data_IF_480555159950
#
_entry.id   IF_480555159950
#
_cell.length_a   1.000
_cell.length_b   1.000
_cell.length_c   1.000
_cell.angle_alpha   90.00
_cell.angle_beta   90.00
_cell.angle_gamma   90.00
#
_symmetry.space_group_name_H-M   'P 1'
#
loop_
_entity.id
_entity.type
_entity.pdbx_description
1 polymer ?
#
# COMPACT_ATOMS: atom_id res chain seq x y z
N UNK A 1 -5.91 -4.67 16.92
CA UNK A 1 -5.80 -4.56 16.06
C UNK A 1 -5.21 -4.33 14.73
N UNK A 2 -5.56 -4.20 13.85
CA UNK A 2 -4.56 -4.66 12.55
C UNK A 2 -4.09 -3.58 12.03
N UNK A 3 -2.52 -3.19 12.60
CA UNK A 3 -1.64 -2.29 12.68
C UNK A 3 -1.39 -1.83 11.49
N UNK A 4 -1.77 -1.07 10.18
CA UNK A 4 -1.46 -0.72 8.92
C UNK A 4 0.02 -0.10 8.82
N UNK A 5 0.30 -0.15 8.73
CA UNK A 5 1.93 0.69 7.67
C UNK A 5 1.53 1.63 6.97
N UNK A 6 2.01 2.79 6.95
CA UNK A 6 2.19 4.12 6.47
C UNK A 6 3.29 3.98 5.25
N UNK A 7 3.20 3.85 4.29
CA UNK A 7 4.19 3.90 3.68
C UNK A 7 5.07 5.33 3.52
N UNK A 8 6.25 5.43 3.48
CA UNK A 8 7.09 7.24 3.05
C UNK A 8 6.14 7.64 1.94
N UNK A 9 6.20 9.19 2.58
CA UNK A 9 4.82 9.92 1.89
C UNK A 9 6.02 10.97 0.89
N UNK A 10 7.21 10.98 1.37
CA UNK A 10 8.46 11.72 0.43
C UNK A 10 8.91 11.23 -0.75
N UNK A 11 9.28 11.82 -2.18
CA UNK A 11 9.64 11.20 -3.50
C UNK A 11 8.67 10.36 -3.83
N UNK A 12 7.12 10.22 -3.94
CA UNK A 12 6.37 10.31 -4.67
C UNK A 12 6.59 9.97 -6.53
N UNK A 13 7.23 10.78 -6.53
CA UNK A 13 7.73 10.89 -8.36
C UNK A 13 8.48 9.59 -8.71
N UNK A 14 9.15 8.68 -7.48
CA UNK A 14 9.79 7.21 -7.66
C UNK A 14 8.46 6.03 -7.28
N UNK A 15 7.41 6.57 -6.83
CA UNK A 15 6.43 5.35 -6.34
C UNK A 15 5.69 4.94 -7.33
N UNK A 16 5.17 3.87 -7.42
CA UNK A 16 4.07 3.28 -8.45
C UNK A 16 4.02 1.59 -7.98
N UNK A 17 3.02 0.94 -8.60
CA UNK A 17 1.38 1.61 -8.25
C UNK A 17 1.14 2.50 -6.80
N UNK A 18 0.11 3.18 -6.61
CA UNK A 18 0.07 3.73 -5.62
C UNK A 18 -1.13 2.54 -4.63
N UNK A 19 -1.01 2.89 -3.43
CA UNK A 19 -1.49 1.83 -2.35
C UNK A 19 -0.92 0.35 -2.63
N UNK A 20 -0.70 -0.04 -1.15
CA UNK A 20 0.37 -1.22 -0.94
C UNK A 20 -0.19 -2.58 -1.69
N UNK A 21 -1.23 -2.05 -2.28
CA UNK A 21 -2.06 -2.99 -2.92
C UNK A 21 -2.29 -3.08 -4.46
N UNK A 22 -1.89 -1.74 -5.00
CA UNK A 22 -1.41 -1.71 -6.00
C UNK A 22 -3.06 -1.25 -7.24
N UNK A 23 -3.81 -0.30 -6.37
CA UNK A 23 -5.35 -0.25 -6.77
C UNK A 23 -5.22 0.89 -7.81
N UNK A 24 -4.30 1.76 -7.54
CA UNK A 24 -4.02 3.39 -8.03
C UNK A 24 -2.73 3.58 -9.09
N UNK A 25 -2.97 3.41 -10.88
CA UNK A 25 -1.75 3.58 -11.60
C UNK A 25 -0.86 4.71 -11.39
N UNK A 26 -1.66 5.51 -10.89
CA UNK A 26 -1.21 7.56 -10.71
C UNK A 26 -1.34 8.05 -9.74
N UNK A 27 -0.34 9.07 -8.94
CA UNK A 27 -0.65 9.46 -8.25
C UNK A 27 -1.61 10.19 -8.01
N UNK A 28 -2.65 11.20 -9.13
CA UNK A 28 -3.42 11.90 -8.95
C UNK A 28 -4.83 11.27 -8.61
N UNK A 29 -4.72 9.90 -8.97
CA UNK A 29 -5.77 8.98 -8.84
C UNK A 29 -5.63 8.93 -7.30
N UNK A 30 -4.85 8.09 -6.81
CA UNK A 30 -4.74 7.97 -5.17
C UNK A 30 -4.94 9.17 -4.89
N UNK A 31 -4.19 10.74 -4.81
CA UNK A 31 -4.70 11.97 -3.97
C UNK A 31 -6.06 12.08 -4.09
N UNK A 32 -7.03 12.07 -4.94
CA UNK A 32 -8.42 11.86 -5.17
C UNK A 32 -8.51 11.13 -4.35
N UNK A 33 -8.71 9.86 -4.59
CA UNK A 33 -9.09 9.07 -3.21
C UNK A 33 -8.79 9.76 -1.84
N UNK A 34 -7.59 9.99 -1.63
CA UNK A 34 -7.15 10.49 -0.34
C UNK A 34 -8.19 11.18 -0.04
N UNK A 35 -8.43 12.52 -0.89
CA UNK A 35 -9.35 14.06 -0.22
C UNK A 35 -10.81 14.00 -0.12
N UNK A 36 -10.77 12.45 -1.28
CA UNK A 36 -12.69 12.42 -1.06
C UNK A 36 -12.69 11.71 -0.29
N UNK A 37 -11.88 10.61 -0.12
CA UNK A 37 -12.82 9.34 1.04
C UNK A 37 -11.81 9.00 2.19
N UNK A 38 -10.63 9.19 2.51
CA UNK A 38 -10.03 9.20 3.30
C UNK A 38 -9.79 10.48 4.39
N UNK A 39 -9.30 11.94 3.65
CA UNK A 39 -9.99 12.74 4.41
C UNK A 39 -11.12 13.53 5.23
N UNK A 40 -12.21 12.66 3.98
CA UNK A 40 -13.75 13.42 4.51
C UNK A 40 -14.69 12.14 3.68
N UNK A 41 -14.76 10.93 4.78
CA UNK A 41 -15.13 9.49 4.48
C UNK A 41 -16.73 10.01 4.34
N UNK A 42 -17.21 11.09 4.66
CA UNK A 42 -18.79 11.63 4.41
C UNK A 42 -18.89 11.66 3.27
N UNK A 43 -17.98 11.68 2.29
CA UNK A 43 -18.84 11.34 1.02
C UNK A 43 -19.26 9.92 0.54
N UNK A 44 -18.51 8.76 1.37
CA UNK A 44 -19.16 7.81 1.44
C UNK A 44 -20.99 7.60 1.62
N UNK A 45 -21.51 8.32 1.83
CA UNK A 45 -23.14 8.87 2.05
C UNK A 45 -23.85 9.20 0.37
N UNK A 46 -22.84 9.94 -0.34
CA UNK A 46 -23.55 10.20 -1.30
C UNK A 46 -23.83 9.47 -2.84
N UNK A 47 -24.16 9.62 -3.21
CA UNK A 47 -24.56 8.37 -4.51
C UNK A 47 -23.63 7.52 -4.91
N UNK A 48 -22.41 8.43 -5.28
CA UNK A 48 -20.81 7.94 -6.01
C UNK A 48 -20.73 7.10 -5.37
N UNK A 49 -20.26 7.37 -3.49
CA UNK A 49 -19.71 6.75 -2.37
C UNK A 49 -20.22 5.28 -2.34
N UNK A 50 -21.75 5.28 -2.36
CA UNK A 50 -22.88 4.35 -2.00
C UNK A 50 -22.24 3.37 -2.43
N UNK A 51 -22.25 3.55 -3.72
CA UNK A 51 -22.26 2.78 -5.29
C UNK A 51 -21.04 2.01 -5.53
N UNK A 52 -19.87 2.99 -5.12
CA UNK A 52 -18.34 2.45 -4.60
C UNK A 52 -18.49 1.27 -3.71
N UNK A 53 -18.95 1.63 -2.83
CA UNK A 53 -18.83 0.37 -1.49
C UNK A 53 -20.06 -0.93 -1.75
N UNK A 54 -20.92 -0.79 -2.62
CA UNK A 54 -22.21 -2.06 -3.41
C UNK A 54 -21.05 -2.60 -4.32
N UNK A 55 -20.13 -1.90 -4.89
CA UNK A 55 -19.21 -2.43 -6.17
C UNK A 55 -18.12 -3.14 -5.46
N UNK A 56 -17.51 -2.77 -4.56
CA UNK A 56 -16.86 -3.52 -3.83
C UNK A 56 -17.26 -4.48 -2.66
N UNK A 57 -18.45 -4.56 -2.04
CA UNK A 57 -19.49 -5.70 -1.09
C UNK A 57 -20.56 -5.98 -0.70
N UNK A 58 -20.91 -5.71 -2.31
CA UNK A 58 -22.65 -6.17 -2.60
C UNK A 58 -23.17 -5.11 -1.50
N UNK A 59 -23.90 -6.30 -1.13
CA UNK A 59 -24.82 -5.71 0.42
C UNK A 59 -24.38 -5.47 1.66
N UNK A 60 -23.36 -5.91 2.13
CA UNK A 60 -22.43 -5.86 2.59
C UNK A 60 -21.65 -3.87 2.98
N UNK A 61 -21.77 -3.57 1.69
CA UNK A 61 -20.93 -2.32 0.78
C UNK A 61 -22.32 -1.40 1.48
N UNK A 62 -24.02 -1.67 0.92
CA UNK A 62 -25.07 -1.33 1.46
C UNK A 62 -25.18 -0.79 3.30
N UNK A 63 -24.90 -1.93 3.55
CA UNK A 63 -25.06 -2.08 5.30
C UNK A 63 -24.11 -1.15 5.35
N UNK A 64 -23.16 -1.19 5.24
CA UNK A 64 -21.62 -0.32 5.63
C UNK A 64 -22.23 1.25 5.81
N UNK A 65 -22.66 1.31 4.34
CA UNK A 65 -23.47 2.98 3.92
C UNK A 65 -24.27 3.36 5.14
N UNK A 66 -25.20 2.42 5.15
CA UNK A 66 -26.55 2.92 6.16
C UNK A 66 -26.42 2.71 7.55
N UNK A 67 -25.44 2.03 7.98
CA UNK A 67 -24.98 2.59 8.93
C UNK A 67 -24.03 3.60 9.66
N UNK A 68 -23.51 3.85 8.55
CA UNK A 68 -22.50 4.58 8.62
C UNK A 68 -23.52 6.20 8.56
N UNK A 69 -24.09 6.20 7.71
CA UNK A 69 -25.31 7.53 8.41
C UNK A 69 -26.14 7.70 9.32
N UNK A 70 -26.78 6.40 10.37
CA UNK A 70 -26.98 6.35 11.12
C UNK A 70 -25.93 6.88 12.27
N UNK A 71 -24.79 6.71 12.37
CA UNK A 71 -23.47 7.09 13.30
C UNK A 71 -23.44 8.62 13.02
N UNK A 72 -23.34 9.27 11.54
CA UNK A 72 -22.90 10.51 11.60
C UNK A 72 -24.67 11.26 12.07
N UNK A 73 -25.94 10.80 11.80
CA UNK A 73 -27.15 11.34 12.39
C UNK A 73 -27.13 11.23 13.74
N UNK A 74 -26.11 10.10 14.30
CA UNK A 74 -26.54 9.71 15.78
C UNK A 74 -25.32 11.20 16.89
N UNK A 75 -23.91 11.12 15.66
CA UNK A 75 -23.51 12.11 16.07
C UNK A 75 -23.85 13.79 16.26
N UNK A 76 -24.81 14.02 15.43
CA UNK A 76 -25.41 15.40 15.40
C UNK A 76 -24.72 16.37 14.23
N UNK A 77 -23.32 15.57 13.27
CA UNK A 77 -22.46 16.31 12.38
C UNK A 77 -23.67 16.27 11.45
N UNK A 78 -23.52 18.06 10.68
CA UNK A 78 -24.18 18.06 9.74
C UNK A 78 -23.23 18.78 8.48
N UNK A 79 -23.79 19.32 7.37
CA UNK A 79 -23.18 20.21 6.15
C UNK A 79 -21.77 19.38 5.52
N UNK A 80 -22.62 17.48 5.56
CA UNK A 80 -21.52 16.84 4.78
C UNK A 80 -21.81 16.57 3.44
N UNK A 81 -20.72 16.35 2.51
CA UNK A 81 -19.00 16.42 2.60
C UNK A 81 -18.81 17.58 3.04
N UNK A 82 -17.45 17.66 3.49
CA UNK A 82 -16.73 18.99 4.05
C UNK A 82 -16.02 18.99 2.81
N UNK A 83 -15.18 18.38 1.90
CA UNK A 83 -14.21 18.22 0.75
C UNK A 83 -15.32 18.78 -0.77
N UNK A 84 -14.98 19.99 -1.00
CA UNK A 84 -15.32 20.80 -2.23
C UNK A 84 -14.84 19.76 -3.78
N UNK A 85 -15.69 19.07 -3.71
CA UNK A 85 -15.45 18.61 -4.97
C UNK A 85 -16.67 18.34 -6.33
N UNK A 86 -16.87 18.14 -7.37
CA UNK A 86 -17.20 18.46 -8.46
C UNK A 86 -17.81 17.17 -8.79
N UNK A 87 -18.80 16.51 -9.34
CA UNK A 87 -19.67 14.98 -9.85
C UNK A 87 -18.06 14.73 -11.20
N UNK A 88 -17.80 13.17 -11.27
CA UNK A 88 -17.18 12.72 -12.01
C UNK A 88 -17.59 11.52 -12.54
N UNK A 89 -17.15 11.37 -13.72
CA UNK A 89 -17.48 9.84 -14.30
C UNK A 89 -16.70 8.74 -13.10
N UNK A 90 -17.40 7.77 -12.56
CA UNK A 90 -16.66 6.74 -11.62
C UNK A 90 -15.94 5.75 -12.41
N UNK A 91 -14.67 5.48 -11.84
CA UNK A 91 -13.44 4.98 -12.79
C UNK A 91 -12.34 5.11 -11.40
N UNK A 92 -11.36 5.24 -12.29
CA UNK A 92 -10.03 4.81 -11.39
C UNK A 92 -9.92 6.92 -10.84
N UNK A 93 -9.78 7.92 -11.62
CA UNK A 93 -9.68 9.20 -11.20
C UNK A 93 -10.75 9.74 -10.38
N UNK A 94 -11.96 8.61 -10.09
CA UNK A 94 -13.12 9.80 -9.09
C UNK A 94 -13.87 8.53 -8.58
N UNK A 95 -13.31 7.14 -7.80
CA UNK A 95 -13.89 5.85 -7.38
C UNK A 95 -15.24 6.13 -6.80
N UNK A 96 -15.39 7.32 -6.38
CA UNK A 96 -16.49 7.93 -5.37
C UNK A 96 -17.12 8.76 -6.14
N UNK A 97 -16.80 8.55 -7.75
CA UNK A 97 -18.25 9.48 -7.92
C UNK A 97 -17.97 11.34 -8.50
N UNK A 98 -16.86 11.20 -7.50
CA UNK A 98 -16.35 12.61 -7.39
C UNK A 98 -15.10 13.07 -7.71
N UNK A 99 -14.49 14.20 -7.84
CA UNK A 99 -12.90 14.93 -8.29
C UNK A 99 -13.20 16.06 -7.45
N UNK A 100 -11.80 15.93 -6.72
CA UNK A 100 -11.87 17.71 -6.56
C UNK A 100 -10.79 18.29 -7.09
N UNK A 101 -10.77 19.99 -7.35
CA UNK A 101 -10.31 20.52 -8.07
C UNK A 101 -9.06 19.81 -8.99
N UNK A 102 -8.59 20.43 -10.08
CA UNK A 102 -7.24 19.42 -10.78
C UNK A 102 -5.88 20.26 -9.96
N UNK A 103 -6.53 21.90 -9.77
CA UNK A 103 -5.30 22.78 -9.13
C UNK A 103 -4.86 22.11 -7.65
N UNK A 104 -5.53 21.62 -6.69
CA UNK A 104 -5.44 21.04 -5.53
C UNK A 104 -4.73 19.53 -5.84
N UNK A 105 -4.97 18.86 -6.99
CA UNK A 105 -4.37 17.80 -7.13
C UNK A 105 -3.04 17.66 -7.68
N UNK A 106 -2.66 18.87 -8.59
CA UNK A 106 -1.86 18.99 -9.34
C UNK A 106 -0.62 19.82 -7.88
N UNK A 107 -1.16 20.38 -6.77
CA UNK A 107 -0.11 21.06 -5.80
C UNK A 107 -0.33 20.18 -4.67
N UNK A 108 -0.95 19.26 -4.90
CA UNK A 108 -0.67 17.82 -3.70
C UNK A 108 0.48 17.19 -4.49
N UNK A 109 0.36 16.65 -5.57
CA UNK A 109 1.18 15.89 -6.47
C UNK A 109 2.49 16.23 -6.36
N UNK A 110 2.69 18.00 -6.74
CA UNK A 110 4.36 18.03 -6.47
C UNK A 110 4.48 18.36 -5.22
N UNK A 111 3.45 19.24 -4.12
CA UNK A 111 4.03 18.79 -2.89
C UNK A 111 4.96 17.47 -2.77
N UNK A 112 3.98 16.34 -2.90
CA UNK A 112 4.48 15.40 -2.41
C UNK A 112 5.86 14.89 -3.10
N UNK A 113 5.83 14.75 -4.42
CA UNK A 113 6.99 14.37 -5.40
C UNK A 113 8.37 15.45 -5.16
N UNK A 114 8.30 16.90 -4.53
CA UNK A 114 9.02 17.26 -4.15
C UNK A 114 9.68 17.28 -2.81
N UNK A 115 9.09 16.41 -1.83
CA UNK A 115 9.79 16.51 -0.55
C UNK A 115 10.79 15.44 -0.44
N UNK A 116 11.81 16.06 -0.17
CA UNK A 116 12.99 15.23 -0.25
C UNK A 116 13.30 14.17 0.97
N UNK A 117 13.97 12.97 0.31
CA UNK A 117 14.12 11.72 1.32
C UNK A 117 14.66 12.03 2.22
N UNK A 118 14.60 12.03 3.53
CA UNK A 118 15.63 11.26 4.17
C UNK A 118 16.71 10.95 4.09
N UNK A 119 18.29 11.59 4.12
CA UNK A 119 19.63 10.61 4.01
C UNK A 119 19.67 9.39 4.83
N UNK A 120 20.58 8.19 3.82
CA UNK A 120 20.45 7.05 4.56
C UNK A 120 21.42 7.21 5.86
N UNK A 121 21.25 6.23 6.63
CA UNK A 121 22.33 6.36 7.70
C UNK A 121 23.36 4.93 7.46
N UNK A 122 24.79 5.27 7.39
CA UNK A 122 25.78 4.26 6.96
C UNK A 122 25.67 3.96 5.62
N UNK A 123 26.00 2.64 5.43
CA UNK A 123 26.48 1.59 4.38
C UNK A 123 27.10 1.02 4.63
N UNK A 124 26.91 -0.15 3.44
CA UNK A 124 28.22 -1.84 2.81
C UNK A 124 28.01 -2.07 1.59
N UNK A 125 29.41 -2.16 1.30
CA UNK A 125 29.48 -1.79 -0.16
C UNK A 125 29.69 -3.35 -0.19
N UNK A 126 30.07 -4.08 0.66
CA UNK A 126 29.66 -5.48 0.68
C UNK A 126 28.12 -6.42 0.84
N UNK A 127 27.21 -5.31 1.61
CA UNK A 127 25.76 -5.58 1.71
C UNK A 127 25.05 -5.35 0.34
N UNK A 128 25.91 -4.10 -0.43
CA UNK A 128 25.32 -3.58 -1.59
C UNK A 128 25.68 -4.78 -2.47
N UNK A 129 26.65 -5.32 -2.59
CA UNK A 129 27.06 -6.24 -3.81
C UNK A 129 26.29 -7.74 -2.97
N UNK A 130 25.33 -8.49 -1.81
CA UNK A 130 25.23 -8.95 -1.63
C UNK A 130 23.20 -8.91 -2.44
N UNK A 131 23.08 -7.70 -1.94
CA UNK A 131 21.56 -7.62 -2.81
C UNK A 131 21.60 -7.82 -3.65
N UNK A 132 22.67 -7.47 -4.71
CA UNK A 132 22.62 -7.86 -6.12
C UNK A 132 23.01 -9.16 -6.77
N UNK A 133 23.77 -9.76 -5.82
CA UNK A 133 23.74 -11.52 -5.99
C UNK A 133 22.73 -12.25 -5.32
N UNK A 134 22.51 -12.08 -4.56
CA UNK A 134 21.32 -13.04 -3.38
C UNK A 134 19.72 -12.65 -3.86
N UNK A 135 19.18 -12.05 -5.38
CA UNK A 135 17.89 -11.94 -5.45
C UNK A 135 17.65 -10.96 -5.48
N UNK A 136 17.90 -10.10 -4.34
CA UNK A 136 17.06 -8.84 -4.13
C UNK A 136 16.87 -8.11 -5.63
N UNK A 137 17.45 -7.76 -6.30
CA UNK A 137 16.97 -7.20 -7.56
C UNK A 137 16.06 -7.41 -8.26
N UNK A 138 15.74 -8.90 -8.34
CA UNK A 138 14.69 -9.40 -8.68
C UNK A 138 13.23 -8.34 -8.79
N UNK A 139 12.89 -7.90 -7.89
CA UNK A 139 11.75 -6.89 -7.19
C UNK A 139 12.62 -5.43 -6.95
N UNK A 140 13.71 -4.88 -6.41
CA UNK A 140 13.97 -3.89 -5.75
C UNK A 140 15.31 -3.04 -6.63
N UNK A 141 15.18 -2.32 -6.75
CA UNK A 141 16.03 -1.25 -7.54
C UNK A 141 17.22 -1.26 -6.44
N UNK A 142 18.54 -1.32 -6.82
CA UNK A 142 19.82 -1.17 -5.76
C UNK A 142 19.90 0.68 -5.43
N UNK A 143 19.72 1.42 -6.61
CA UNK A 143 19.86 3.09 -7.12
C UNK A 143 18.59 3.13 -6.52
N UNK A 144 18.23 4.43 -5.23
CA UNK A 144 17.25 4.23 -5.02
C UNK A 144 16.55 5.65 -5.36
N UNK A 145 17.24 6.14 -6.16
CA UNK A 145 17.36 7.24 -6.87
C UNK A 145 16.27 6.99 -8.43
N UNK A 146 15.60 5.93 -8.74
CA UNK A 146 14.84 5.42 -9.80
C UNK A 146 13.99 5.21 -9.32
N UNK A 147 12.46 5.17 -10.32
CA UNK A 147 11.47 4.67 -9.70
C UNK A 147 11.55 3.59 -9.92
N UNK A 148 10.80 3.05 -8.70
CA UNK A 148 10.10 1.52 -7.95
C UNK A 148 9.77 1.24 -9.50
N UNK A 149 9.85 -0.52 -9.94
CA UNK A 149 9.07 -1.49 -10.67
C UNK A 149 7.62 -1.07 -10.57
N UNK A 150 6.54 -0.58 -11.50
CA UNK A 150 5.46 -0.70 -11.67
C UNK A 150 4.78 -2.42 -11.30
N UNK A 151 4.83 -3.49 -11.17
CA UNK A 151 4.34 -4.51 -11.62
C UNK A 151 4.05 -5.01 -9.96
N UNK A 152 2.70 -5.60 -9.89
CA UNK A 152 2.36 -6.22 -8.70
C UNK A 152 3.29 -7.57 -8.62
N UNK A 153 3.77 -7.91 -7.42
CA UNK A 153 4.59 -8.91 -7.49
C UNK A 153 3.27 -10.13 -6.72
N UNK A 154 3.12 -11.24 -6.79
CA UNK A 154 2.33 -12.03 -6.86
C UNK A 154 1.78 -12.66 -5.80
N UNK A 155 0.82 -12.17 -4.39
CA UNK A 155 0.71 -12.95 -3.46
C UNK A 155 1.74 -13.96 -2.99
N UNK A 156 1.78 -15.45 -3.79
CA UNK A 156 2.06 -16.49 -3.33
C UNK A 156 3.40 -16.38 -3.53
N UNK A 157 3.73 -15.30 -3.94
CA UNK A 157 5.79 -15.61 -4.60
C UNK A 157 6.09 -14.47 -3.00
N UNK A 158 4.90 -13.30 -2.57
CA UNK A 158 5.61 -12.38 -1.19
C UNK A 158 5.01 -13.14 0.13
N UNK A 159 3.88 -14.20 0.06
CA UNK A 159 3.75 -14.88 1.27
C UNK A 159 3.07 -16.30 0.80
N UNK A 160 4.14 -17.08 0.41
CA UNK A 160 4.14 -18.66 0.42
C UNK A 160 3.60 -19.36 1.50
N UNK A 161 3.02 -18.51 2.50
CA UNK A 161 2.61 -19.50 3.60
C UNK A 161 0.62 -19.30 3.49
N UNK A 162 0.20 -18.08 2.07
CA UNK A 162 -1.05 -17.61 2.02
C UNK A 162 -1.86 -19.10 1.76
N UNK A 163 -2.75 -18.80 2.47
CA UNK A 163 -3.62 -20.01 2.19
C UNK A 163 -5.05 -19.14 2.46
N UNK A 164 -5.62 -18.64 1.86
CA UNK A 164 -6.28 -17.59 2.09
C UNK A 164 -7.93 -18.86 1.62
N UNK A 165 -9.06 -18.26 3.01
CA UNK A 165 -10.63 -18.95 3.06
C UNK A 165 -10.96 -17.71 1.91
N UNK A 166 -11.76 -18.98 0.81
CA UNK A 166 -12.96 -17.58 0.00
C UNK A 166 -13.94 -16.92 1.63
N UNK A 167 -14.33 -15.87 1.76
CA UNK A 167 -15.51 -15.25 2.39
C UNK A 167 -16.40 -14.57 1.92
N UNK A 168 -16.35 -14.50 0.38
CA UNK A 168 -17.20 -14.32 -0.62
C UNK A 168 -16.77 -13.55 -1.73
N UNK A 169 -17.58 -14.56 -2.83
CA UNK A 169 -17.49 -14.08 -4.19
C UNK A 169 -17.90 -12.85 -4.83
N UNK A 170 -17.30 -12.08 -5.60
CA UNK A 170 -17.52 -11.21 -6.12
C UNK A 170 -17.79 -11.43 -7.81
N UNK A 171 -18.45 -9.89 -8.50
CA UNK A 171 -18.52 -10.20 -9.96
C UNK A 171 -16.76 -9.87 -10.76
N UNK A 172 -16.35 -10.12 -11.61
CA UNK A 172 -15.43 -9.44 -12.69
C UNK A 172 -15.27 -7.88 -12.72
N UNK A 173 -13.99 -7.00 -12.66
CA UNK A 173 -12.60 -7.87 -12.61
C UNK A 173 -12.79 -8.19 -11.49
N UNK A 174 -13.24 -7.83 -9.86
CA UNK A 174 -13.03 -8.24 -8.75
C UNK A 174 -12.37 -9.68 -8.42
N UNK A 175 -11.36 -9.99 -8.03
CA UNK A 175 -11.29 -11.16 -6.97
C UNK A 175 -12.45 -11.34 -6.08
N UNK A 176 -12.27 -13.14 -5.46
CA UNK A 176 -13.18 -13.45 -4.48
C UNK A 176 -12.74 -12.45 -2.93
N UNK A 177 -13.17 -12.26 -2.54
CA UNK A 177 -13.16 -11.79 -1.01
C UNK A 177 -12.17 -12.95 0.25
N UNK A 178 -10.47 -12.78 -0.09
CA UNK A 178 -9.78 -13.69 0.22
C UNK A 178 -9.23 -13.30 1.99
N UNK A 179 -9.05 -14.25 2.94
CA UNK A 179 -8.07 -13.86 3.88
C UNK A 179 -8.00 -15.30 4.83
N UNK A 180 -6.60 -14.94 5.00
CA UNK A 180 -5.68 -16.01 6.00
C UNK A 180 -6.10 -15.64 6.94
N UNK A 181 -6.96 -16.53 7.99
CA UNK A 181 -7.58 -16.49 9.27
C UNK A 181 -6.45 -16.07 10.00
N UNK A 182 -4.62 -17.17 9.93
CA UNK A 182 -3.84 -17.05 10.98
C UNK A 182 -3.05 -16.08 11.05
N UNK A 183 -3.07 -15.24 9.87
CA UNK A 183 -1.97 -13.65 9.35
C UNK A 183 -2.89 -12.63 9.13
N UNK A 184 -2.39 -11.40 9.34
CA UNK A 184 -3.16 -9.83 9.02
C UNK A 184 -2.04 -9.60 7.71
N UNK A 185 -0.98 -10.54 7.59
CA UNK A 185 -0.45 -9.78 6.13
C UNK A 185 -1.25 -9.64 5.01
N UNK A 186 -2.54 -10.25 4.84
CA UNK A 186 -3.19 -10.15 3.69
C UNK A 186 -4.48 -9.65 3.91
N UNK A 187 -5.10 -8.91 5.31
CA UNK A 187 -6.15 -8.17 5.68
C UNK A 187 -6.74 -6.97 4.95
N UNK A 188 -5.56 -6.27 4.78
CA UNK A 188 -5.59 -5.26 4.41
C UNK A 188 -5.61 -5.25 2.60
N UNK A 189 -5.63 -6.24 1.96
CA UNK A 189 -5.99 -7.06 0.68
C UNK A 189 -6.97 -7.62 0.41
N UNK A 190 -7.79 -8.22 1.08
CA UNK A 190 -8.76 -9.21 1.53
C UNK A 190 -9.88 -8.08 0.21
N UNK A 191 -10.82 -7.07 0.74
CA UNK A 191 -11.55 -6.56 0.30
C UNK A 191 -10.81 -5.71 -1.09
N UNK A 192 -10.13 -4.87 -0.61
CA UNK A 192 -9.36 -3.93 -1.57
C UNK A 192 -8.02 -4.59 -2.13
N UNK A 193 -8.10 -4.53 -3.60
CA UNK A 193 -6.53 -5.15 -4.32
C UNK A 193 -6.28 -4.17 -5.65
N UNK A 194 -5.58 -4.61 -6.25
CA UNK A 194 -5.15 -4.16 -8.05
C UNK A 194 -6.62 -5.11 -8.61
N UNK A 195 -7.61 -5.73 -8.23
CA UNK A 195 -8.61 -6.43 -9.50
C UNK A 195 -9.66 -5.38 -9.42
N UNK A 196 -9.20 -4.38 -8.63
CA UNK A 196 -10.34 -3.12 -9.17
C UNK A 196 -10.53 -2.70 -10.24
N UNK A 197 -8.92 -2.91 -11.26
CA UNK A 197 -8.77 -2.60 -12.31
C UNK A 197 -8.10 -3.65 -13.13
N UNK A 198 -8.87 -5.15 -13.07
CA UNK A 198 -8.71 -5.93 -13.72
C UNK A 198 -7.52 -6.80 -13.48
N UNK A 199 -6.27 -6.12 -12.50
CA UNK A 199 -5.17 -6.69 -12.05
C UNK A 199 -5.09 -8.01 -10.89
N UNK A 200 -4.27 -8.67 -10.88
CA UNK A 200 -3.39 -9.33 -9.99
C UNK A 200 -3.74 -9.28 -8.80
N UNK A 201 -3.95 -10.10 -7.63
CA UNK A 201 -3.86 -10.15 -6.35
C UNK A 201 -2.42 -10.14 -5.86
N UNK A 202 -2.03 -8.87 -5.25
CA UNK A 202 -0.43 -8.75 -4.28
C UNK A 202 -0.18 -7.69 -4.00
N UNK A 203 1.05 -7.37 -3.98
CA UNK A 203 1.27 -5.85 -3.31
C UNK A 203 2.36 -5.30 -4.52
N UNK A 204 2.52 -3.82 -4.31
CA UNK A 204 3.41 -3.22 -5.06
C UNK A 204 4.77 -2.95 -4.30
N UNK A 205 5.40 -2.56 -5.02
CA UNK A 205 7.68 -2.54 -4.67
C UNK A 205 7.11 -0.97 -3.63
N UNK A 206 7.56 -1.11 -2.43
CA UNK A 206 7.70 0.03 -1.67
C UNK A 206 9.08 0.64 -1.74
N UNK A 207 8.92 2.08 -1.78
CA UNK A 207 10.22 2.75 -1.54
C UNK A 207 11.03 2.22 -0.34
N UNK A 208 12.31 1.58 -0.97
CA UNK A 208 13.91 0.74 0.69
C UNK A 208 13.89 2.50 0.85
N UNK A 209 13.60 3.62 1.09
CA UNK A 209 13.87 4.55 1.83
C UNK A 209 14.20 4.89 3.34
N UNK A 210 14.87 5.75 4.36
CA UNK A 210 14.57 5.70 5.40
C UNK A 210 14.30 4.84 6.27
N UNK A 211 14.63 3.35 5.58
CA UNK A 211 14.25 2.42 6.53
C UNK A 211 15.29 1.81 7.70
N UNK A 212 15.83 2.93 8.17
CA UNK A 212 16.99 3.20 9.12
C UNK A 212 16.16 3.55 10.47
N UNK A 213 15.06 3.87 10.03
CA UNK A 213 14.51 5.34 10.96
C UNK A 213 12.81 4.00 11.20
N UNK A 214 12.63 3.39 10.74
CA UNK A 214 10.94 2.45 10.70
C UNK A 214 11.26 1.49 12.14
N UNK A 215 10.44 1.50 13.02
CA UNK A 215 10.43 0.72 13.79
C UNK A 215 10.02 -0.61 13.77
N UNK A 216 9.35 -0.52 12.66
CA UNK A 216 8.51 -2.16 12.07
C UNK A 216 8.84 -2.24 10.78
N UNK A 217 8.79 -3.41 9.95
CA UNK A 217 8.64 -3.68 8.68
C UNK A 217 7.38 -4.33 8.43
N UNK A 218 7.22 -4.74 7.01
CA UNK A 218 5.96 -5.42 6.17
C UNK A 218 4.76 -4.35 6.60
N UNK A 219 3.92 -4.10 5.62
CA UNK A 219 2.31 -3.45 5.62
C UNK A 219 2.12 -3.64 6.76
N UNK A 220 2.07 -5.00 7.49
CA UNK A 220 1.75 -5.31 8.44
C UNK A 220 1.83 -5.62 10.16
N UNK A 221 3.21 -4.66 9.81
CA UNK A 221 3.76 -4.39 11.01
C UNK A 221 4.50 -5.96 11.74
N UNK A 222 4.48 -6.67 10.96
CA UNK A 222 4.89 -8.23 11.88
C UNK A 222 6.67 -8.39 12.25
N UNK A 223 7.28 -7.19 11.40
CA UNK A 223 8.37 -7.55 11.53
C UNK A 223 9.36 -6.51 12.39
N UNK A 224 9.37 -6.68 13.81
CA UNK A 224 10.17 -5.50 14.10
C UNK A 224 11.73 -5.18 14.04
N UNK A 225 12.25 -5.85 13.09
CA UNK A 225 13.97 -5.51 12.80
C UNK A 225 14.12 -5.71 11.31
N UNK A 226 15.03 -5.10 10.52
CA UNK A 226 15.69 -5.90 9.59
C UNK A 226 16.70 -6.74 9.51
N UNK A 227 17.20 -7.18 10.75
CA UNK A 227 18.14 -8.39 10.98
C UNK A 227 16.41 -9.43 10.96
N UNK A 228 15.51 -9.31 11.49
CA UNK A 228 14.29 -10.26 11.54
C UNK A 228 13.98 -10.54 10.23
N UNK A 229 13.71 -9.28 9.48
CA UNK A 229 13.20 -9.68 8.65
C UNK A 229 13.51 -10.29 7.41
N UNK A 230 15.43 -10.57 7.22
CA UNK A 230 16.33 -11.34 6.78
C UNK A 230 16.27 -12.39 7.52
N UNK A 231 15.93 -13.10 8.34
CA UNK A 231 16.23 -14.62 9.46
C UNK A 231 15.38 -15.32 8.94
N UNK A 232 16.31 -16.14 8.75
CA UNK A 232 15.41 -17.87 8.46
C UNK A 232 14.63 -18.62 9.32
N UNK A 233 15.29 -17.83 10.85
CA UNK A 233 14.44 -18.69 11.75
C UNK A 233 12.48 -17.99 11.80
N UNK A 234 12.29 -17.28 11.08
CA UNK A 234 10.71 -16.78 10.61
C UNK A 234 10.16 -17.86 9.71
N UNK A 235 10.55 -18.73 9.18
CA UNK A 235 10.26 -19.75 8.50
C UNK A 235 9.82 -19.79 6.77
N UNK A 236 10.05 -20.30 6.42
CA UNK A 236 9.74 -20.51 4.53
C UNK A 236 8.46 -20.08 4.10
N UNK A 237 7.32 -20.09 5.39
CA UNK A 237 5.81 -19.44 4.53
C UNK A 237 5.32 -18.14 5.53
N UNK A 238 6.07 -17.68 5.96
CA UNK A 238 6.18 -16.51 6.64
C UNK A 238 6.67 -15.37 5.42
N UNK A 239 5.58 -14.22 5.74
CA UNK A 239 5.49 -13.23 4.60
C UNK A 239 7.03 -12.56 3.99
N UNK A 240 7.11 -12.27 3.03
CA UNK A 240 8.75 -11.84 2.22
C UNK A 240 9.86 -12.95 3.24
N UNK A 241 10.01 -14.04 2.41
CA UNK A 241 10.98 -15.05 3.56
C UNK A 241 12.16 -14.81 2.32
N UNK A 242 12.43 -14.23 2.14
CA UNK A 242 14.26 -13.57 1.55
C UNK A 242 15.13 -13.30 2.50
N UNK A 243 15.92 -14.68 2.68
CA UNK A 243 16.76 -14.78 3.79
C UNK A 243 18.04 -14.87 3.73
N UNK A 244 18.97 -14.26 4.64
CA UNK A 244 20.43 -14.73 4.93
C UNK A 244 20.88 -15.88 6.01
N UNK A 245 20.91 -16.64 5.87
CA UNK A 245 21.71 -17.75 6.54
C UNK A 245 22.73 -17.30 7.34
N UNK A 246 23.91 -16.65 7.27
CA UNK A 246 24.93 -16.34 7.48
C UNK A 246 24.50 -14.81 8.50
N UNK A 247 24.71 -14.90 9.65
CA UNK A 247 24.60 -13.58 10.70
C UNK A 247 25.53 -12.53 10.13
N UNK A 248 26.76 -12.59 9.19
CA UNK A 248 27.57 -11.30 9.13
C UNK A 248 26.74 -11.11 8.22
N UNK A 249 27.05 -11.86 7.17
CA UNK A 249 26.19 -11.33 5.74
C UNK A 249 24.64 -10.44 5.35
N UNK A 250 24.20 -11.42 6.95
CA UNK A 250 22.83 -10.29 7.12
C UNK A 250 23.24 -8.78 7.73
N UNK A 251 23.99 -8.98 8.71
CA UNK A 251 24.85 -7.50 9.55
C UNK A 251 25.16 -6.55 8.19
N UNK A 252 25.57 -6.95 7.18
CA UNK A 252 25.93 -6.35 6.04
C UNK A 252 24.74 -5.70 4.95
N UNK A 253 23.74 -6.73 4.82
CA UNK A 253 22.57 -6.38 4.25
C UNK A 253 21.83 -5.41 5.12
N UNK A 254 21.57 -5.33 6.22
CA UNK A 254 20.96 -4.30 7.04
C UNK A 254 22.16 -3.14 7.36
N UNK A 255 23.30 -3.06 7.26
CA UNK A 255 24.21 -1.72 7.08
C UNK A 255 23.93 -1.31 5.77
N UNK A 256 23.59 -1.65 4.57
CA UNK A 256 23.32 -1.71 3.37
C UNK A 256 21.58 -0.87 3.44
N UNK A 257 20.90 -1.71 3.20
CA UNK A 257 19.73 -0.98 3.86
C UNK A 257 19.17 -0.32 4.71
N UNK A 258 19.79 0.14 5.62
CA UNK A 258 19.89 1.36 6.54
C UNK A 258 20.63 2.49 5.68
N UNK A 259 21.42 2.50 5.17
CA UNK A 259 21.96 3.60 4.14
C UNK A 259 21.31 3.83 3.05
N UNK A 260 20.12 3.16 2.60
CA UNK A 260 19.62 3.52 1.17
C UNK A 260 19.15 4.85 0.98
N UNK A 261 19.53 5.67 0.32
CA UNK A 261 19.28 7.08 -0.30
C UNK A 261 19.03 7.25 -1.24
N UNK A 262 18.39 7.93 -1.86
CA UNK A 262 18.41 8.83 -3.31
C UNK A 262 19.86 9.24 -4.42
N UNK A 263 21.28 9.03 -3.41
CA UNK A 263 21.67 9.96 -4.30
C UNK A 263 23.56 8.72 -3.97
N UNK A 264 23.09 7.73 -3.11
CA UNK A 264 23.95 6.70 -3.75
C UNK A 264 23.87 5.40 -3.92
#
# INVERSE_FOLDING_TARGET
GDPMHNAPLFRQDLAATFGSEGTFEKLDQFSNLVYTGLFDPTTLTTPGGRAFLNFLGGAAGDEIANDYVQVLAATGVTGYPFVAAAPAAPGQDAPLGIRVDDTKLFAMNAYLAGLPAPSGMGGSDEGRQLFRTVGCTECHNVDQGRPVPTFIVPMATIFPGDAPETLASRQPPLTPVLNTAASFFDDKMAVVNASIRGDIRGATLPLLLDLARKPVFLHDNSVPTLDNLLDPARGATAPHPFYLTDPAQRAEMVAFLQGLDTDN
#
